data_IF_421323501057
#
_entry.id   IF_421323501057
#
_cell.length_a   1.000
_cell.length_b   1.000
_cell.length_c   1.000
_cell.angle_alpha   90.00
_cell.angle_beta   90.00
_cell.angle_gamma   90.00
#
_symmetry.space_group_name_H-M   'P 1'
#
loop_
_entity.id
_entity.type
_entity.pdbx_description
1 polymer ?
#
# COMPACT_ATOMS: atom_id res chain seq x y z
N UNK A 1 -2.38 -13.25 17.02
CA UNK A 1 -1.56 -11.60 17.17
C UNK A 1 -1.98 -10.63 15.93
N UNK A 2 -2.48 -9.86 15.51
CA UNK A 2 -2.59 -8.99 14.55
C UNK A 2 -1.50 -8.84 13.69
N UNK A 3 -0.96 -8.98 12.63
CA UNK A 3 0.13 -8.83 11.75
C UNK A 3 -0.26 -7.64 11.31
N UNK A 4 0.97 -6.29 11.23
CA UNK A 4 1.07 -5.00 10.07
C UNK A 4 2.51 -4.97 9.53
N UNK A 5 2.25 -5.09 8.22
CA UNK A 5 3.32 -4.88 7.41
C UNK A 5 3.08 -3.46 6.53
N UNK A 6 4.56 -2.46 6.90
CA UNK A 6 4.98 -1.33 6.53
C UNK A 6 5.78 -1.64 5.36
N UNK A 7 5.16 -0.88 4.14
CA UNK A 7 5.87 -0.84 3.31
C UNK A 7 7.08 0.34 2.77
N UNK A 8 8.38 0.51 2.44
CA UNK A 8 9.05 1.50 2.11
C UNK A 8 9.65 0.76 1.66
N UNK A 9 10.90 2.04 0.54
CA UNK A 9 11.00 1.95 -0.80
C UNK A 9 11.02 3.02 -1.21
N UNK A 10 11.97 3.57 -2.65
CA UNK A 10 11.85 4.71 -3.34
C UNK A 10 10.89 5.01 -4.38
N UNK A 11 10.44 6.24 -4.38
CA UNK A 11 9.66 6.91 -5.31
C UNK A 11 9.42 5.85 -6.62
N UNK A 12 8.41 5.55 -6.81
CA UNK A 12 8.24 4.89 -7.83
C UNK A 12 8.84 3.38 -8.42
N UNK A 13 9.41 2.94 -7.35
CA UNK A 13 9.54 1.79 -7.34
C UNK A 13 8.70 0.58 -7.04
N UNK A 14 7.56 0.69 -6.95
CA UNK A 14 6.19 0.25 -7.71
C UNK A 14 5.02 -0.54 -6.54
N UNK A 15 5.44 0.19 -4.99
CA UNK A 15 4.99 -0.19 -3.73
C UNK A 15 3.65 -0.91 -3.80
N UNK A 16 2.69 0.62 -4.27
CA UNK A 16 1.47 1.12 -4.25
C UNK A 16 0.91 -0.29 -5.46
N UNK A 17 1.51 -0.28 -6.72
CA UNK A 17 0.99 -1.38 -7.65
C UNK A 17 1.44 -2.55 -6.54
N UNK A 18 2.53 -3.18 -5.97
CA UNK A 18 2.30 -4.40 -5.70
C UNK A 18 1.17 -4.85 -4.13
N UNK A 19 0.90 -3.61 -3.68
CA UNK A 19 -0.07 -3.49 -3.16
C UNK A 19 -1.44 -4.17 -3.46
N UNK A 20 -1.48 -3.47 -4.45
CA UNK A 20 -2.57 -3.80 -5.80
C UNK A 20 -3.06 -5.05 -5.98
N UNK A 21 -1.82 -5.29 -6.50
CA UNK A 21 -1.32 -7.16 -6.94
C UNK A 21 -1.99 -8.20 -6.21
N UNK A 22 -1.42 -7.49 -4.54
CA UNK A 22 -1.73 -8.67 -3.56
C UNK A 22 -3.06 -8.66 -2.96
N UNK A 23 -4.07 -7.59 -2.73
CA UNK A 23 -5.30 -7.51 -1.73
C UNK A 23 -6.20 -6.79 -2.67
N UNK A 24 -5.81 -6.51 -4.12
CA UNK A 24 -6.60 -5.90 -5.00
C UNK A 24 -7.31 -4.47 -4.59
N UNK A 25 -7.08 -3.91 -3.64
CA UNK A 25 -6.71 -2.51 -3.11
C UNK A 25 -6.25 -1.34 -3.94
N UNK A 26 -6.45 -0.42 -4.07
CA UNK A 26 -6.18 0.98 -4.18
C UNK A 26 -5.70 1.54 -2.74
N UNK A 27 -4.24 1.92 -3.21
CA UNK A 27 -4.35 2.87 -1.71
C UNK A 27 -3.74 4.40 -2.18
N UNK A 28 -3.81 4.53 -2.99
CA UNK A 28 -4.27 6.01 -3.80
C UNK A 28 -5.37 6.56 -3.76
N UNK A 29 -5.85 6.85 -2.24
CA UNK A 29 -7.25 7.86 -2.60
C UNK A 29 -7.99 9.37 -3.20
N UNK A 30 -6.29 9.75 -2.85
CA UNK A 30 -6.60 11.07 -2.95
C UNK A 30 -6.85 11.54 -4.89
N UNK A 31 -7.79 12.69 -5.09
CA UNK A 31 -7.38 12.87 -6.48
C UNK A 31 -5.99 13.28 -7.00
N UNK A 32 -5.11 13.76 -6.23
CA UNK A 32 -4.02 14.52 -6.59
C UNK A 32 -2.59 13.39 -6.45
N UNK A 33 -3.17 12.13 -6.09
CA UNK A 33 -2.73 11.30 -6.12
C UNK A 33 -2.09 10.18 -7.38
N UNK A 34 -3.43 10.16 -7.77
CA UNK A 34 -3.60 9.65 -9.40
C UNK A 34 -3.44 10.95 -10.17
N UNK A 35 -3.58 12.01 -10.33
CA UNK A 35 -2.81 12.78 -11.47
C UNK A 35 -1.88 12.89 -11.36
N UNK A 36 -0.88 12.46 -10.12
CA UNK A 36 0.67 13.46 -10.30
C UNK A 36 1.49 11.33 -10.43
N UNK A 37 0.26 10.31 -9.72
CA UNK A 37 1.06 9.47 -10.15
C UNK A 37 1.86 9.07 -8.77
N UNK A 38 1.55 9.40 -7.90
CA UNK A 38 2.54 9.26 -6.68
C UNK A 38 1.46 9.39 -5.33
N UNK A 39 2.15 8.73 -4.33
CA UNK A 39 1.36 8.78 -3.25
C UNK A 39 2.13 9.27 -2.69
N UNK A 40 1.08 10.18 -1.84
CA UNK A 40 1.27 11.60 -0.87
C UNK A 40 0.87 11.01 1.15
N UNK A 41 -0.08 10.23 0.88
CA UNK A 41 -0.50 10.36 2.16
C UNK A 41 -0.11 8.66 2.61
N UNK A 42 -0.13 8.11 3.91
CA UNK A 42 -0.37 6.70 4.26
C UNK A 42 -1.46 6.28 3.48
N UNK A 43 -1.16 5.24 2.65
CA UNK A 43 -2.14 4.20 1.98
C UNK A 43 -2.11 3.17 3.62
N UNK A 44 -3.65 2.31 3.29
CA UNK A 44 -4.14 1.53 3.75
C UNK A 44 -4.69 0.68 3.25
N UNK A 45 -4.16 -0.73 3.32
CA UNK A 45 -5.23 -2.12 2.76
C UNK A 45 -4.96 -3.61 3.67
N UNK A 46 -5.54 -4.25 3.27
CA UNK A 46 -6.13 -5.48 4.60
C UNK A 46 -5.67 -6.26 3.65
N UNK A 47 -4.67 -7.75 3.71
CA UNK A 47 -4.38 -8.52 3.10
C UNK A 47 -5.06 -10.23 4.16
N UNK A 48 -6.02 -10.90 3.44
CA UNK A 48 -6.33 -12.26 3.84
C UNK A 48 -5.31 -13.30 3.17
N UNK A 49 -4.94 -14.02 4.10
CA UNK A 49 -3.58 -15.04 3.94
C UNK A 49 -4.39 -16.66 4.10
N UNK A 50 -4.18 -17.46 3.06
CA UNK A 50 -4.79 -18.69 2.08
C UNK A 50 -4.97 -19.75 4.05
N UNK A 51 -3.97 -19.21 4.57
CA UNK A 51 -3.71 -19.85 6.33
C UNK A 51 -4.99 -19.41 7.06
N UNK A 52 -5.46 -18.31 6.85
CA UNK A 52 -6.53 -17.59 7.66
C UNK A 52 -6.00 -16.61 8.37
N UNK A 53 -4.78 -16.55 7.97
CA UNK A 53 -3.94 -15.00 8.67
C UNK A 53 -4.67 -13.72 8.17
N UNK A 54 -4.99 -12.40 8.74
CA UNK A 54 -5.39 -11.21 8.60
C UNK A 54 -4.08 -10.25 9.27
N UNK A 55 -3.70 -10.13 7.37
CA UNK A 55 -2.60 -8.64 8.47
C UNK A 55 -3.11 -7.32 7.18
N UNK A 56 -3.07 -6.20 7.82
CA UNK A 56 -2.82 -5.01 7.77
C UNK A 56 -1.65 -4.65 6.76
N UNK A 57 -1.81 -3.83 6.23
CA UNK A 57 -0.47 -3.24 4.99
C UNK A 57 -0.71 -1.33 5.64
N UNK A 58 0.29 -1.16 5.70
CA UNK A 58 0.51 0.14 5.68
C UNK A 58 1.55 0.69 4.16
N UNK A 59 0.65 1.82 3.59
CA UNK A 59 1.41 1.68 2.60
C UNK A 59 2.42 3.12 2.24
N UNK A 60 3.60 3.45 2.45
CA UNK A 60 4.19 4.85 2.93
C UNK A 60 5.01 5.41 1.82
N UNK A 61 4.62 6.73 1.57
CA UNK A 61 5.49 7.62 0.82
C UNK A 61 6.55 7.38 0.56
N UNK A 62 7.36 6.80 -0.25
CA UNK A 62 8.61 7.00 -0.86
C UNK A 62 9.66 8.40 -1.04
N UNK A 63 9.16 9.76 -0.80
CA UNK A 63 9.43 10.82 -0.94
C UNK A 63 10.58 10.91 -0.35
N UNK A 64 11.81 11.77 -0.64
CA UNK A 64 12.35 12.61 0.51
C UNK A 64 11.98 14.22 -0.56
#
# INVERSE_FOLDING_TARGET
>A
MPFVIGTAGHIDHGKTSLIKALTGQDTDRLKEEKERGMTIDLGFASLDLPNGTHAGIVDVPGHE
#
